data_IF_054891314323
#
_entry.id   IF_054891314323
#
_cell.length_a   1.000
_cell.length_b   1.000
_cell.length_c   1.000
_cell.angle_alpha   90.00
_cell.angle_beta   90.00
_cell.angle_gamma   90.00
#
_symmetry.space_group_name_H-M   'P 1'
#
loop_
_entity.id
_entity.type
_entity.pdbx_description
1 polymer ?
#
# COMPACT_ATOMS: atom_id res chain seq x y z
N UNK A 1 -11.86 13.84 1.89
CA UNK A 1 -11.20 12.86 2.53
C UNK A 1 -12.35 13.00 3.40
N UNK A 2 -12.09 14.22 4.83
CA UNK A 2 -13.46 14.53 5.90
C UNK A 2 -14.35 13.38 6.26
N UNK A 3 -15.56 13.36 4.87
CA UNK A 3 -16.12 12.60 4.91
C UNK A 3 -16.30 10.99 5.06
N UNK A 4 -14.99 10.24 4.53
CA UNK A 4 -14.31 9.34 4.61
C UNK A 4 -14.26 9.01 5.67
N UNK A 5 -13.03 9.93 6.62
CA UNK A 5 -12.91 9.11 7.80
C UNK A 5 -13.67 9.42 8.69
N UNK A 6 -15.13 10.39 8.61
CA UNK A 6 -15.87 10.42 9.54
C UNK A 6 -16.63 9.13 9.01
N UNK A 7 -16.89 8.32 8.19
CA UNK A 7 -17.45 7.40 7.61
C UNK A 7 -16.95 5.83 8.56
N UNK A 8 -15.56 5.97 8.34
CA UNK A 8 -14.89 4.92 8.76
C UNK A 8 -14.84 4.76 10.89
N UNK A 9 -14.90 6.01 11.00
CA UNK A 9 -15.71 6.09 12.52
C UNK A 9 -16.72 6.05 12.73
N UNK A 10 -18.00 6.49 12.17
CA UNK A 10 -19.21 5.71 11.91
C UNK A 10 -19.27 4.45 11.99
N UNK A 11 -18.85 3.93 10.85
CA UNK A 11 -18.51 2.44 11.15
C UNK A 11 -17.92 1.33 12.09
N UNK A 12 -17.00 1.60 12.57
CA UNK A 12 -16.05 1.74 14.17
C UNK A 12 -17.35 1.92 15.10
N UNK A 13 -17.97 2.46 15.10
CA UNK A 13 -18.66 3.20 16.39
C UNK A 13 -19.95 2.46 16.35
N UNK A 14 -20.24 1.98 15.27
CA UNK A 14 -21.61 1.56 14.33
C UNK A 14 -21.26 -0.36 15.26
N UNK A 15 -19.99 -0.84 15.44
CA UNK A 15 -19.94 -2.38 15.90
C UNK A 15 -20.17 -2.11 17.06
N UNK A 16 -19.85 -0.93 18.26
CA UNK A 16 -20.33 -1.02 19.39
C UNK A 16 -21.96 -0.59 20.01
N UNK A 17 -22.12 -1.97 20.93
CA UNK A 17 -23.90 -2.23 20.52
C UNK A 17 -24.49 -1.32 21.88
N UNK A 18 -24.25 -0.32 22.34
CA UNK A 18 -24.85 0.38 22.94
C UNK A 18 -25.21 1.39 22.50
N UNK A 19 -24.29 1.50 21.44
CA UNK A 19 -24.02 3.16 20.81
C UNK A 19 -24.79 2.68 19.85
N UNK A 20 -24.92 2.00 19.06
CA UNK A 20 -25.79 1.11 17.89
C UNK A 20 -27.36 1.30 18.42
N UNK A 21 -27.84 0.70 19.82
CA UNK A 21 -28.70 0.72 20.07
C UNK A 21 -29.32 2.14 20.48
N UNK A 22 -28.21 2.88 20.95
CA UNK A 22 -28.97 4.54 21.37
C UNK A 22 -29.20 5.35 20.27
N UNK A 23 -28.38 5.23 19.12
CA UNK A 23 -28.02 6.29 18.06
C UNK A 23 -27.95 5.26 16.54
N UNK A 24 -28.38 3.86 16.98
CA UNK A 24 -28.89 3.35 15.20
C UNK A 24 -29.35 4.34 13.90
N UNK A 25 -30.46 5.12 14.22
CA UNK A 25 -31.15 6.03 12.89
C UNK A 25 -30.30 7.16 11.95
N UNK A 26 -29.45 7.49 13.51
CA UNK A 26 -28.33 8.65 13.00
C UNK A 26 -27.20 8.07 12.22
N UNK A 27 -26.56 6.81 12.35
CA UNK A 27 -25.92 6.02 11.76
C UNK A 27 -26.63 6.15 10.50
N UNK A 28 -27.74 5.48 10.18
CA UNK A 28 -28.46 4.69 8.96
C UNK A 28 -28.08 5.93 8.00
N UNK A 29 -28.67 7.43 8.90
CA UNK A 29 -28.73 8.38 7.99
C UNK A 29 -27.74 9.16 7.54
N UNK A 30 -26.67 9.06 8.45
CA UNK A 30 -25.20 9.66 7.82
C UNK A 30 -24.97 8.75 7.05
N UNK A 31 -25.03 7.19 6.77
CA UNK A 31 -24.23 6.27 5.74
C UNK A 31 -25.29 6.49 4.65
N UNK A 32 -26.39 6.48 4.58
CA UNK A 32 -27.41 6.93 3.28
C UNK A 32 -26.78 8.29 3.12
N UNK A 33 -26.87 9.41 3.14
CA UNK A 33 -25.73 11.01 3.19
C UNK A 33 -24.99 10.66 2.48
N UNK A 34 -23.82 9.54 3.09
CA UNK A 34 -22.54 9.66 2.77
C UNK A 34 -22.33 9.02 1.42
N UNK A 35 -22.96 7.69 0.80
CA UNK A 35 -23.18 6.98 -0.06
C UNK A 35 -23.88 8.03 -1.15
N UNK A 36 -24.73 8.59 -0.57
CA UNK A 36 -25.44 9.50 -2.45
C UNK A 36 -24.40 10.91 -2.31
N UNK A 37 -23.76 10.84 -1.41
CA UNK A 37 -22.51 11.99 -1.69
C UNK A 37 -21.44 11.24 -2.55
N UNK A 38 -20.77 10.08 -2.30
CA UNK A 38 -20.03 8.63 -3.40
C UNK A 38 -20.55 8.58 -3.85
N UNK A 39 -21.42 7.86 -4.81
CA UNK A 39 -22.31 7.80 -5.72
C UNK A 39 -22.27 8.61 -6.84
N UNK A 40 -22.82 9.89 -6.18
CA UNK A 40 -22.42 11.31 -7.25
C UNK A 40 -21.25 11.49 -8.04
N UNK A 41 -20.31 11.61 -6.69
CA UNK A 41 -18.59 11.49 -7.04
C UNK A 41 -17.94 10.74 -7.96
N UNK A 42 -18.18 9.13 -8.09
CA UNK A 42 -18.14 8.57 -9.33
C UNK A 42 -18.68 8.69 -10.25
N UNK A 43 -19.92 8.93 -10.22
CA UNK A 43 -20.92 9.02 -11.54
C UNK A 43 -20.45 10.12 -12.09
N UNK A 44 -20.04 11.38 -11.72
CA UNK A 44 -19.48 12.68 -11.83
C UNK A 44 -18.24 12.47 -12.46
N UNK A 45 -17.19 11.75 -11.74
CA UNK A 45 -16.18 11.37 -12.40
C UNK A 45 -16.03 10.78 -13.03
N UNK A 46 -16.76 9.67 -13.62
CA UNK A 46 -16.86 8.75 -14.89
C UNK A 46 -17.63 9.53 -16.21
N UNK A 47 -18.83 10.80 -15.90
CA UNK A 47 -18.83 11.63 -16.56
C UNK A 47 -17.72 12.51 -17.23
N UNK A 48 -16.81 13.33 -16.81
CA UNK A 48 -16.04 13.93 -16.86
C UNK A 48 -14.14 13.32 -17.48
N UNK A 49 -14.61 12.42 -17.13
CA UNK A 49 -12.96 11.68 -17.80
C UNK A 49 -12.92 11.72 -19.23
N UNK A 50 -13.87 11.86 -20.23
CA UNK A 50 -13.43 12.66 -21.01
C UNK A 50 -12.95 13.64 -21.43
N UNK A 51 -12.69 14.79 -20.45
CA UNK A 51 -11.76 15.80 -20.51
C UNK A 51 -10.16 15.27 -20.62
N UNK A 52 -9.56 14.37 -20.00
CA UNK A 52 -8.79 14.10 -19.67
C UNK A 52 -8.25 13.71 -21.31
N UNK A 53 -6.80 13.93 -22.23
CA UNK A 53 -6.21 13.84 -22.91
C UNK A 53 -6.26 12.50 -23.38
N UNK A 54 -6.08 11.27 -22.56
CA UNK A 54 -6.33 9.77 -22.60
C UNK A 54 -7.55 9.32 -22.92
N UNK A 55 -8.36 9.90 -22.51
CA UNK A 55 -9.97 9.43 -22.54
C UNK A 55 -11.15 9.65 -23.32
N UNK A 56 -10.02 11.00 -24.31
CA UNK A 56 -10.41 11.94 -25.30
C UNK A 56 -11.82 11.32 -26.35
N UNK A 57 -11.50 9.70 -27.25
CA UNK A 57 -12.53 9.60 -28.10
C UNK A 57 -13.23 8.21 -27.47
N UNK A 58 -13.66 8.05 -28.62
CA UNK A 58 -14.88 7.53 -28.67
C UNK A 58 -15.48 6.72 -28.03
N UNK A 59 -17.00 6.86 -27.72
CA UNK A 59 -18.33 5.67 -27.08
C UNK A 59 -17.48 4.32 -26.73
N UNK A 60 -16.86 3.94 -25.38
CA UNK A 60 -16.48 2.96 -24.81
C UNK A 60 -15.48 3.32 -23.54
N UNK A 61 -14.61 4.69 -24.06
CA UNK A 61 -13.17 4.38 -23.31
C UNK A 61 -14.28 4.88 -21.78
N UNK A 62 -15.28 5.33 -21.63
CA UNK A 62 -16.07 5.02 -20.17
C UNK A 62 -15.84 4.17 -19.25
N UNK A 63 -16.10 2.92 -20.18
CA UNK A 63 -15.95 1.57 -19.41
C UNK A 63 -14.42 0.88 -18.77
N UNK A 64 -13.59 2.06 -19.91
CA UNK A 64 -12.01 1.82 -19.73
C UNK A 64 -11.36 2.35 -18.40
N UNK A 65 -11.77 3.64 -18.69
CA UNK A 65 -11.78 3.87 -16.73
C UNK A 65 -12.59 3.62 -15.61
N UNK A 66 -13.86 3.05 -15.99
CA UNK A 66 -14.24 2.23 -14.99
C UNK A 66 -13.78 1.17 -14.11
N UNK A 67 -12.80 0.76 -15.04
CA UNK A 67 -11.92 -0.45 -14.67
C UNK A 67 -10.50 -0.39 -14.17
N UNK A 68 -10.56 1.24 -14.34
CA UNK A 68 -9.16 1.53 -13.36
C UNK A 68 -9.28 1.15 -12.22
N UNK A 69 -7.83 0.66 -11.65
CA UNK A 69 -7.94 0.51 -10.21
C UNK A 69 -8.60 1.35 -9.03
N UNK A 70 -8.45 2.66 -10.06
CA UNK A 70 -8.43 3.84 -8.24
C UNK A 70 -10.18 4.15 -8.84
N UNK A 71 -10.83 3.53 -9.92
CA UNK A 71 -12.04 3.95 -9.92
C UNK A 71 -13.25 2.90 -9.85
N UNK A 72 -12.16 1.62 -9.59
CA UNK A 72 -12.66 0.40 -8.81
C UNK A 72 -12.81 0.55 -7.38
N UNK A 73 -12.18 0.77 -6.67
CA UNK A 73 -12.19 1.23 -5.18
C UNK A 73 -13.43 1.90 -5.06
N UNK A 74 -13.92 3.34 -6.06
CA UNK A 74 -15.15 4.03 -5.76
C UNK A 74 -16.16 2.87 -5.93
N UNK A 75 -16.31 2.14 -7.21
CA UNK A 75 -17.23 1.27 -7.38
C UNK A 75 -17.68 0.58 -6.01
N UNK A 76 -16.18 -0.16 -5.54
CA UNK A 76 -16.83 -1.19 -4.69
C UNK A 76 -16.80 -0.17 -2.96
N UNK A 77 -16.24 0.79 -3.16
CA UNK A 77 -16.98 1.36 -1.80
C UNK A 77 -18.62 1.84 -1.41
N UNK A 78 -18.91 1.69 -2.66
CA UNK A 78 -20.56 2.33 -2.72
C UNK A 78 -21.57 0.79 -3.56
N UNK A 79 -20.76 -0.05 -3.79
CA UNK A 79 -21.76 -1.78 -4.64
C UNK A 79 -22.66 -1.93 -3.11
N UNK A 80 -21.79 -2.03 -2.32
CA UNK A 80 -22.53 -2.92 -0.93
C UNK A 80 -23.77 -2.33 -0.82
N UNK A 81 -24.21 -1.51 -0.51
CA UNK A 81 -25.12 -0.31 -0.15
C UNK A 81 -26.04 -0.93 -1.17
N UNK A 82 -25.81 -1.01 -2.64
CA UNK A 82 -27.24 -1.07 -3.27
C UNK A 82 -27.42 -2.69 -3.70
N UNK A 83 -26.49 -3.60 -3.53
CA UNK A 83 -26.81 -5.08 -3.94
C UNK A 83 -27.57 -5.48 -3.04
N UNK A 84 -27.80 -5.16 -1.56
CA UNK A 84 -29.63 -5.62 -1.27
C UNK A 84 -30.35 -5.53 -1.88
N UNK A 85 -30.93 -4.59 -2.34
CA UNK A 85 -31.80 -4.31 -3.41
C UNK A 85 -32.07 -5.00 -4.39
N UNK A 86 -30.70 -5.67 -5.04
CA UNK A 86 -30.85 -6.40 -6.03
C UNK A 86 -31.23 -8.10 -5.41
N UNK A 87 -30.02 -8.27 -4.71
CA UNK A 87 -30.24 -9.69 -4.33
C UNK A 87 -30.52 -9.73 -3.07
N UNK A 88 -31.58 -10.85 -3.15
CA UNK A 88 -32.45 -11.12 -1.83
C UNK A 88 -32.24 -11.88 -0.70
N UNK A 89 -30.96 -12.83 -1.07
CA UNK A 89 -30.15 -13.73 -0.15
C UNK A 89 -29.94 -12.92 0.91
N UNK A 90 -30.38 -13.18 2.52
CA UNK A 90 -29.71 -12.61 3.74
C UNK A 90 -28.65 -13.07 3.86
N UNK A 91 -27.83 -14.14 3.46
CA UNK A 91 -26.16 -14.65 4.18
C UNK A 91 -25.46 -13.84 2.98
N UNK A 92 -25.96 -13.61 2.37
CA UNK A 92 -25.25 -11.98 1.36
C UNK A 92 -25.34 -11.27 1.89
N UNK A 93 -26.44 -11.01 1.85
CA UNK A 93 -26.30 -9.33 2.89
C UNK A 93 -25.74 -9.13 4.08
N UNK A 94 -25.44 -10.09 5.26
CA UNK A 94 -24.44 -9.71 5.78
C UNK A 94 -22.89 -10.20 5.63
N UNK A 95 -22.53 -10.84 4.55
CA UNK A 95 -21.25 -10.83 4.41
C UNK A 95 -21.05 -9.42 3.17
N UNK A 96 -21.83 -9.26 2.74
CA UNK A 96 -21.66 -7.62 2.07
C UNK A 96 -21.54 -6.09 3.15
N UNK A 97 -22.25 -6.47 4.37
CA UNK A 97 -22.05 -5.53 5.16
C UNK A 97 -20.17 -5.54 5.41
N UNK A 98 -19.62 -6.29 5.31
CA UNK A 98 -18.01 -6.18 5.35
C UNK A 98 -17.71 -5.21 4.64
N UNK A 99 -18.30 -5.72 3.36
CA UNK A 99 -17.71 -4.95 1.96
C UNK A 99 -17.46 -3.07 2.33
N UNK A 100 -18.18 -2.32 3.73
CA UNK A 100 -18.46 -1.28 3.58
C UNK A 100 -16.76 -0.70 4.29
N UNK A 101 -15.96 -1.58 4.74
CA UNK A 101 -14.98 -1.58 5.10
C UNK A 101 -14.32 -0.61 4.11
N UNK A 102 -14.20 -1.39 3.08
CA UNK A 102 -13.45 -0.92 1.71
C UNK A 102 -13.80 0.44 1.44
N UNK A 103 -14.35 1.20 1.59
CA UNK A 103 -14.84 2.57 1.66
C UNK A 103 -13.66 3.33 2.07
N UNK A 104 -12.87 2.85 3.46
CA UNK A 104 -11.49 3.20 3.68
C UNK A 104 -10.61 3.18 2.04
N UNK A 105 -10.59 2.30 1.69
CA UNK A 105 -9.50 2.67 0.47
C UNK A 105 -9.53 3.85 -0.38
N UNK A 106 -10.96 4.49 -0.26
CA UNK A 106 -11.02 5.98 -1.23
C UNK A 106 -10.04 6.73 -0.46
N UNK A 107 -9.25 6.52 0.14
CA UNK A 107 -8.16 7.26 0.52
C UNK A 107 -7.08 7.20 -0.03
N UNK A 108 -6.46 6.37 -0.90
CA UNK A 108 -5.44 6.10 -1.39
C UNK A 108 -5.71 7.08 -2.46
N UNK A 109 -6.95 7.64 -2.95
CA UNK A 109 -7.12 8.37 -3.98
C UNK A 109 -6.66 10.25 -3.53
N UNK A 110 -7.27 10.51 -2.28
CA UNK A 110 -7.34 12.26 -1.83
C UNK A 110 -5.86 12.06 -1.02
N UNK A 111 -5.18 10.72 -0.55
CA UNK A 111 -3.56 11.06 0.12
C UNK A 111 -2.75 11.04 -0.92
N UNK A 112 -1.89 11.93 -1.31
CA UNK A 112 -0.92 12.40 -1.89
C UNK A 112 0.56 11.56 -1.29
N UNK A 113 0.57 11.32 0.06
CA UNK A 113 1.41 10.26 0.83
C UNK A 113 1.13 8.65 0.49
N UNK A 114 -0.17 8.52 0.09
CA UNK A 114 -0.10 7.17 -0.43
C UNK A 114 0.10 6.63 -2.29
N UNK A 115 -0.24 7.80 -2.69
CA UNK A 115 0.65 8.15 -4.09
C UNK A 115 1.83 8.06 -4.53
N UNK A 116 2.67 8.99 -3.26
CA UNK A 116 4.01 8.73 -3.00
C UNK A 116 4.93 7.43 -2.74
N UNK A 117 3.89 7.07 -2.07
CA UNK A 117 4.32 5.41 -1.69
C UNK A 117 3.88 4.17 -2.63
N UNK A 118 2.83 4.38 -3.43
CA UNK A 118 3.16 3.39 -5.07
C UNK A 118 4.37 4.13 -6.16
N UNK A 119 4.53 5.03 -5.92
CA UNK A 119 5.52 5.58 -6.70
C UNK A 119 6.89 4.88 -6.06
N UNK A 120 6.78 4.95 -5.27
CA UNK A 120 8.27 4.51 -4.44
C UNK A 120 8.21 2.68 -4.62
N UNK A 121 7.22 2.29 -4.14
CA UNK A 121 7.05 0.41 -4.38
C UNK A 121 7.73 0.51 -5.63
N UNK A 122 6.80 1.23 -6.99
CA UNK A 122 7.18 0.96 -8.42
C UNK A 122 8.74 1.05 -8.48
N UNK A 123 9.70 2.31 -8.42
CA UNK A 123 10.51 3.06 -8.19
C UNK A 123 11.64 1.62 -7.94
N UNK A 124 11.01 0.82 -6.57
CA UNK A 124 11.70 -0.11 -5.93
C UNK A 124 11.36 -1.52 -5.84
N UNK A 125 10.34 -1.92 -7.05
CA UNK A 125 10.08 -3.11 -7.14
C UNK A 125 10.88 -4.11 -7.16
N UNK A 126 12.42 -4.26 -7.98
CA UNK A 126 13.17 -4.99 -7.91
C UNK A 126 14.35 -4.95 -6.73
N UNK A 127 14.57 -4.34 -6.08
CA UNK A 127 15.33 -4.21 -4.66
C UNK A 127 14.31 -4.99 -3.38
N UNK A 128 12.61 -4.76 -3.85
CA UNK A 128 12.41 -5.21 -2.61
C UNK A 128 11.75 -6.57 -2.67
N UNK A 129 11.70 -7.20 -4.34
CA UNK A 129 11.76 -8.58 -4.79
C UNK A 129 12.85 -9.07 -4.63
N UNK A 130 14.04 -8.79 -4.56
CA UNK A 130 15.04 -9.79 -4.00
C UNK A 130 14.97 -9.55 -2.39
N UNK A 131 14.74 -9.00 -2.36
CA UNK A 131 15.03 -8.66 -0.46
C UNK A 131 13.95 -9.99 -0.12
N UNK A 132 12.75 -10.32 -0.64
CA UNK A 132 11.35 -10.77 -0.26
C UNK A 132 11.86 -12.42 -0.93
N UNK A 133 12.30 -12.30 -1.75
CA UNK A 133 12.88 -13.58 -2.06
C UNK A 133 14.01 -14.20 -1.37
N UNK A 134 14.65 -13.40 -0.89
CA UNK A 134 16.22 -14.10 0.45
C UNK A 134 15.49 -14.24 1.57
N UNK A 135 14.21 -13.50 2.18
CA UNK A 135 13.42 -13.77 3.38
C UNK A 135 12.70 -15.35 2.91
N UNK A 136 12.03 -15.31 2.40
CA UNK A 136 11.51 -16.61 1.75
C UNK A 136 12.34 -17.65 2.25
N UNK A 137 13.56 -17.70 1.28
CA UNK A 137 14.56 -18.64 1.20
C UNK A 137 15.00 -18.82 2.45
N UNK A 138 15.55 -18.44 3.48
CA UNK A 138 16.03 -17.53 4.83
C UNK A 138 15.28 -18.92 5.42
N UNK A 139 13.78 -18.19 5.84
CA UNK A 139 12.76 -18.76 6.03
C UNK A 139 12.36 -20.14 5.77
N UNK A 140 12.10 -20.72 4.94
CA UNK A 140 12.34 -22.05 4.60
C UNK A 140 13.53 -23.15 4.68
N UNK A 141 14.60 -22.77 4.56
CA UNK A 141 15.85 -23.24 4.86
C UNK A 141 16.33 -22.98 6.56
N UNK A 142 15.55 -22.21 7.52
CA UNK A 142 15.43 -22.60 9.05
C UNK A 142 14.82 -23.40 9.15
N UNK A 143 13.20 -23.28 8.86
CA UNK A 143 12.44 -24.13 9.34
C UNK A 143 12.41 -25.13 9.19
N UNK A 144 13.01 -25.56 7.78
CA UNK A 144 13.69 -26.94 7.70
C UNK A 144 14.85 -27.67 8.65
N UNK A 145 15.95 -26.67 8.96
CA UNK A 145 16.77 -27.27 9.99
C UNK A 145 16.17 -27.09 11.31
N UNK A 146 15.40 -26.20 11.49
CA UNK A 146 14.88 -26.11 13.29
C UNK A 146 13.72 -27.47 13.34
N UNK A 147 13.07 -27.72 12.19
CA UNK A 147 12.18 -29.28 12.06
C UNK A 147 13.31 -30.28 12.78
N UNK A 148 14.20 -30.52 11.78
CA UNK A 148 15.22 -31.36 12.17
C UNK A 148 15.78 -31.41 13.57
N UNK A 149 16.32 -30.78 14.00
CA UNK A 149 16.96 -30.38 15.16
C UNK A 149 15.96 -30.63 16.42
N UNK A 150 14.50 -30.25 16.36
CA UNK A 150 13.74 -29.72 17.45
C UNK A 150 12.76 -31.12 17.37
N UNK A 151 12.38 -31.71 16.55
CA UNK A 151 10.84 -32.55 16.26
C UNK A 151 11.01 -33.73 17.00
N UNK A 152 12.15 -33.94 17.30
CA UNK A 152 12.14 -35.34 18.04
C UNK A 152 12.10 -35.08 19.69
N UNK A 153 12.89 -33.78 20.16
CA UNK A 153 12.80 -33.47 21.57
C UNK A 153 11.11 -32.33 21.80
N UNK A 154 10.71 -31.61 20.62
CA UNK A 154 9.75 -30.85 20.61
C UNK A 154 8.54 -31.53 19.55
N UNK A 155 7.64 -32.51 19.10
CA UNK A 155 7.23 -33.14 18.47
C UNK A 155 5.46 -32.09 18.30
N UNK A 156 4.84 -32.00 19.38
CA UNK A 156 4.04 -31.05 19.39
C UNK A 156 4.38 -29.56 19.04
N UNK A 157 5.45 -29.06 19.39
CA UNK A 157 5.40 -27.47 18.74
C UNK A 157 6.38 -27.63 17.48
N UNK A 158 7.31 -28.36 17.32
CA UNK A 158 7.81 -28.56 15.57
C UNK A 158 7.37 -29.64 14.68
N UNK A 159 6.17 -29.88 14.56
CA UNK A 159 5.24 -31.03 14.30
C UNK A 159 5.30 -31.45 13.09
N UNK A 160 5.73 -30.19 11.91
CA UNK A 160 5.69 -30.22 10.57
C UNK A 160 6.44 -29.03 10.47
N UNK A 161 7.14 -28.92 9.44
CA UNK A 161 7.93 -27.68 8.61
C UNK A 161 6.72 -26.01 8.18
N UNK A 162 6.03 -26.53 8.15
CA UNK A 162 4.89 -24.78 7.92
C UNK A 162 4.92 -25.05 9.87
N UNK A 163 4.98 -25.50 10.86
CA UNK A 163 4.80 -25.24 12.15
C UNK A 163 6.13 -24.44 12.24
N UNK A 164 7.25 -25.01 11.99
CA UNK A 164 8.47 -24.74 11.99
C UNK A 164 8.77 -22.81 11.27
N UNK A 165 7.96 -23.08 10.50
CA UNK A 165 7.68 -21.76 9.83
C UNK A 165 7.23 -20.62 10.50
N UNK A 166 6.03 -20.95 11.37
CA UNK A 166 5.44 -19.95 11.80
C UNK A 166 6.56 -19.32 13.01
N UNK A 167 7.46 -20.34 13.74
CA UNK A 167 8.31 -19.96 14.58
C UNK A 167 9.48 -19.04 13.67
N UNK A 168 9.84 -19.39 12.44
CA UNK A 168 10.69 -18.90 11.74
C UNK A 168 10.54 -17.44 11.44
N UNK A 169 8.65 -16.99 11.30
CA UNK A 169 8.25 -15.78 10.24
C UNK A 169 8.40 -14.96 11.96
N UNK A 170 7.53 -15.41 13.31
CA UNK A 170 7.14 -14.80 14.10
C UNK A 170 9.41 -14.44 14.82
N UNK A 171 9.90 -14.72 14.54
CA UNK A 171 11.36 -14.68 15.10
C UNK A 171 12.09 -13.57 13.82
N UNK A 172 12.02 -13.87 12.50
CA UNK A 172 12.82 -12.94 11.60
C UNK A 172 11.68 -11.52 11.57
N UNK A 173 10.97 -11.21 11.97
CA UNK A 173 9.93 -10.39 12.06
C UNK A 173 10.44 -9.58 13.50
N UNK A 174 11.05 -10.65 14.45
CA UNK A 174 11.73 -9.89 15.81
C UNK A 174 10.00 -9.63 16.88
N UNK A 175 8.95 -10.55 16.19
CA UNK A 175 7.95 -10.25 17.15
C UNK A 175 8.26 -11.34 18.78
N UNK A 176 8.12 -12.48 18.51
CA UNK A 176 9.13 -13.60 19.23
C UNK A 176 7.59 -13.57 20.64
N UNK A 177 6.60 -14.31 20.03
CA UNK A 177 5.74 -14.24 21.26
C UNK A 177 5.96 -15.39 21.96
N UNK A 178 7.09 -16.23 22.02
CA UNK A 178 7.35 -17.39 22.73
C UNK A 178 6.84 -18.75 23.00
N UNK A 179 5.39 -18.75 22.05
CA UNK A 179 4.47 -19.93 21.99
C UNK A 179 5.45 -21.31 21.20
N UNK A 180 6.29 -21.25 20.73
CA UNK A 180 7.62 -21.91 19.97
C UNK A 180 8.79 -21.98 20.21
N UNK A 181 9.96 -21.99 20.59
CA UNK A 181 11.59 -21.83 20.56
C UNK A 181 12.22 -23.43 20.74
N UNK A 182 13.00 -23.33 20.39
CA UNK A 182 14.16 -24.25 20.45
C UNK A 182 14.63 -24.45 21.98
N UNK A 183 14.83 -25.73 22.42
CA UNK A 183 15.03 -26.41 23.56
C UNK A 183 16.59 -27.00 23.56
N UNK A 184 16.37 -27.52 22.29
CA UNK A 184 17.80 -28.18 22.12
C UNK A 184 19.16 -27.52 21.98
N UNK A 185 20.28 -28.03 22.29
CA UNK A 185 21.66 -27.03 21.93
C UNK A 185 21.92 -26.97 20.33
N UNK A 186 21.35 -27.39 19.46
CA UNK A 186 21.77 -27.82 17.99
C UNK A 186 20.66 -26.37 17.49
N UNK A 187 19.36 -26.34 17.72
CA UNK A 187 18.44 -25.57 17.61
C UNK A 187 18.43 -24.00 18.35
N UNK A 188 18.87 -24.23 19.70
CA UNK A 188 19.51 -22.74 20.11
C UNK A 188 20.60 -21.97 19.27
N UNK A 189 21.63 -23.19 18.64
CA UNK A 189 22.61 -22.64 18.07
C UNK A 189 22.31 -22.18 16.26
N UNK A 190 21.37 -22.99 15.68
CA UNK A 190 20.84 -22.47 14.75
C UNK A 190 19.86 -21.08 14.50
N UNK A 191 19.59 -21.13 15.51
CA UNK A 191 17.94 -19.97 16.39
C UNK A 191 19.12 -18.76 16.29
N UNK A 192 19.96 -19.02 17.16
CA UNK A 192 20.98 -17.64 17.48
C UNK A 192 21.20 -17.13 15.82
N UNK A 193 21.82 -18.10 15.23
CA UNK A 193 22.13 -17.65 13.67
C UNK A 193 21.46 -17.13 13.11
N UNK A 194 20.20 -17.95 12.86
CA UNK A 194 19.08 -17.40 12.26
C UNK A 194 18.33 -15.62 13.15
N UNK A 195 18.63 -15.71 14.01
CA UNK A 195 18.30 -14.13 15.04
C UNK A 195 19.55 -12.98 14.25
N UNK A 196 20.14 -13.43 13.95
CA UNK A 196 21.62 -12.62 13.83
C UNK A 196 20.89 -12.21 12.32
N UNK A 197 20.98 -13.21 11.48
CA UNK A 197 20.63 -12.77 9.97
C UNK A 197 19.14 -11.95 9.87
N UNK A 198 17.93 -12.80 10.67
CA UNK A 198 17.00 -11.42 10.69
C UNK A 198 17.19 -10.51 10.96
N UNK A 199 17.35 -10.21 12.23
CA UNK A 199 17.41 -8.70 12.12
C UNK A 199 18.12 -7.70 10.60
N UNK A 200 19.19 -8.16 10.56
CA UNK A 200 19.60 -7.66 9.28
C UNK A 200 18.81 -7.37 8.11
N UNK A 201 18.19 -8.70 7.78
CA UNK A 201 17.28 -8.51 6.09
C UNK A 201 16.13 -7.89 6.70
N UNK A 202 15.33 -8.00 7.59
CA UNK A 202 13.82 -7.23 8.20
C UNK A 202 13.88 -6.08 8.22
N UNK A 203 15.31 -5.27 8.67
CA UNK A 203 15.69 -3.76 8.47
C UNK A 203 15.59 -3.42 7.54
N UNK A 204 16.43 -4.16 6.39
CA UNK A 204 16.56 -3.58 4.90
C UNK A 204 15.38 -3.17 4.44
N UNK A 205 13.86 -3.70 4.40
CA UNK A 205 12.88 -3.18 3.39
C UNK A 205 12.46 -1.49 3.94
N UNK A 206 12.45 -1.42 5.52
CA UNK A 206 12.09 -0.04 5.64
C UNK A 206 13.47 1.01 5.56
N UNK A 207 14.56 0.64 5.54
CA UNK A 207 15.60 1.81 5.17
C UNK A 207 15.79 1.97 3.86
N UNK A 208 15.17 0.66 2.78
CA UNK A 208 14.76 0.81 1.56
C UNK A 208 13.87 1.79 1.46
N UNK A 209 12.53 1.81 1.47
CA UNK A 209 10.77 2.55 1.72
C UNK A 209 11.57 3.75 2.12
N UNK A 210 12.21 4.31 2.93
CA UNK A 210 12.65 5.53 3.66
C UNK A 210 12.90 6.34 2.12
N UNK A 211 14.32 5.60 2.12
CA UNK A 211 15.40 6.03 1.00
C UNK A 211 14.68 6.10 -0.60
N UNK A 212 13.93 5.12 -0.72
CA UNK A 212 12.71 5.85 -1.77
C UNK A 212 11.86 7.22 -1.60
N UNK A 213 11.09 7.19 -0.70
CA UNK A 213 10.34 8.22 0.34
C UNK A 213 11.41 9.70 -0.46
N UNK A 214 12.34 9.50 0.05
CA UNK A 214 13.37 10.76 -0.06
C UNK A 214 13.52 10.87 -1.55
N UNK A 215 14.05 9.79 -2.41
CA UNK A 215 14.37 9.54 -4.05
C UNK A 215 13.40 10.00 -4.60
N UNK A 216 11.74 10.36 -4.42
CA UNK A 216 10.73 10.40 -5.31
C UNK A 216 10.47 12.12 -4.46
N UNK A 217 10.43 12.49 -3.54
CA UNK A 217 10.31 13.89 -2.93
C UNK A 217 11.35 14.86 -3.99
N UNK A 218 12.71 14.26 -3.96
CA UNK A 218 13.62 15.14 -4.56
C UNK A 218 13.44 15.22 -5.80
N UNK A 219 12.87 14.19 -6.66
CA UNK A 219 12.79 14.15 -8.00
C UNK A 219 11.81 14.89 -8.00
N UNK A 220 10.35 15.04 -7.38
CA UNK A 220 9.42 16.12 -7.91
C UNK A 220 9.81 17.64 -7.37
N UNK A 221 10.54 17.89 -6.71
CA UNK A 221 11.23 19.26 -6.47
C UNK A 221 12.48 19.74 -7.65
N UNK A 222 13.02 18.66 -8.49
CA UNK A 222 13.75 18.74 -9.62
C UNK A 222 12.78 19.19 -10.71
N UNK A 223 11.52 18.58 -10.84
CA UNK A 223 10.54 18.49 -12.01
C UNK A 223 10.33 19.90 -11.32
N UNK A 224 9.67 20.44 -10.25
CA UNK A 224 9.01 21.59 -10.11
C UNK A 224 10.22 22.89 -10.75
N UNK A 225 11.61 22.76 -10.14
CA UNK A 225 12.44 23.91 -10.71
C UNK A 225 12.79 24.10 -12.12
N UNK A 226 12.59 23.00 -12.50
CA UNK A 226 13.04 23.16 -13.83
C UNK A 226 11.80 22.34 -15.05
N UNK A 227 10.41 23.33 -14.83
CA UNK A 227 9.50 23.09 -15.85
C UNK A 227 10.50 23.05 -17.24
N UNK A 228 10.41 21.83 -18.01
CA UNK A 228 10.70 21.94 -19.12
C UNK A 228 10.59 22.79 -20.17
N UNK A 229 11.59 23.75 -20.61
CA UNK A 229 11.83 25.38 -20.93
C UNK A 229 11.33 24.55 -22.92
N UNK A 230 9.60 24.95 -22.88
CA UNK A 230 9.70 24.55 -23.89
C UNK A 230 9.67 26.32 -25.12
N UNK A 231 10.54 25.94 -25.99
CA UNK A 231 10.78 27.06 -26.81
C UNK A 231 9.56 27.60 -27.37
N UNK A 232 9.66 29.64 -27.01
CA UNK A 232 8.64 29.58 -27.43
C UNK A 232 8.15 29.99 -29.33
N UNK A 233 9.68 29.88 -29.88
CA UNK A 233 9.71 29.94 -31.20
C UNK A 233 9.13 28.90 -31.97
N UNK A 234 9.90 27.30 -31.67
CA UNK A 234 9.41 26.15 -32.30
C UNK A 234 9.16 25.10 -31.19
N UNK A 235 8.10 25.25 -30.57
CA UNK A 235 7.70 24.27 -29.69
C UNK A 235 8.21 23.53 -29.16
N UNK A 236 9.82 22.93 -29.59
CA UNK A 236 9.77 21.95 -28.75
C UNK A 236 11.12 21.94 -27.35
N UNK A 237 11.32 21.00 -26.64
CA UNK A 237 11.44 20.93 -25.19
C UNK A 237 13.16 21.29 -25.29
N UNK A 238 13.48 22.44 -24.84
CA UNK A 238 15.01 22.56 -24.38
C UNK A 238 15.24 21.79 -23.42
N UNK A 239 16.05 20.18 -23.50
CA UNK A 239 16.39 19.89 -22.82
C UNK A 239 17.19 20.64 -21.48
N UNK A 240 16.97 20.50 -20.52
CA UNK A 240 17.50 21.66 -19.58
C UNK A 240 19.21 21.01 -19.54
N UNK A 241 19.86 22.09 -19.59
CA UNK A 241 21.52 22.16 -19.69
C UNK A 241 21.72 21.43 -18.15
N UNK A 242 22.63 20.23 -18.44
CA UNK A 242 22.81 19.66 -17.51
C UNK A 242 23.93 20.75 -16.78
N UNK A 243 24.19 21.20 -15.43
CA UNK A 243 24.93 21.48 -14.94
C UNK A 243 26.20 21.44 -15.25
N UNK A 244 26.89 22.22 -16.08
CA UNK A 244 28.31 21.64 -16.43
C UNK A 244 29.38 22.20 -15.61
N UNK A 245 29.85 21.33 -14.17
CA UNK A 245 30.53 22.38 -13.13
C UNK A 245 31.92 23.14 -14.17
N UNK A 246 32.55 22.91 -15.26
CA UNK A 246 32.91 23.95 -15.68
C UNK A 246 32.94 24.74 -16.40
N UNK A 247 31.37 25.05 -16.48
CA UNK A 247 30.84 26.70 -17.36
C UNK A 247 31.41 27.42 -15.67
N UNK A 248 30.92 27.24 -14.89
CA UNK A 248 30.31 28.08 -13.76
C UNK A 248 31.76 28.72 -12.99
N UNK A 249 32.71 27.74 -13.11
CA UNK A 249 34.31 28.09 -12.76
C UNK A 249 34.64 29.05 -13.88
N UNK A 250 34.20 28.95 -14.94
CA UNK A 250 34.70 29.90 -16.03
C UNK A 250 34.34 31.17 -15.76
N UNK A 251 32.98 31.48 -15.31
CA UNK A 251 32.17 32.43 -15.41
C UNK A 251 32.35 33.40 -13.89
N UNK A 252 33.16 32.60 -12.79
CA UNK A 252 33.69 33.21 -11.98
C UNK A 252 35.26 33.84 -11.91
N UNK A 253 35.84 33.42 -12.73
CA UNK A 253 37.21 33.95 -13.63
C UNK A 253 37.16 35.20 -14.45
N UNK A 254 35.76 35.59 -14.97
CA UNK A 254 35.58 36.85 -15.73
C UNK A 254 35.17 37.63 -15.11
N UNK A 255 34.65 37.52 -13.90
CA UNK A 255 33.96 38.31 -12.40
C UNK A 255 35.38 38.44 -11.79
N UNK A 256 36.51 38.26 -11.48
CA UNK A 256 37.82 38.35 -10.89
C UNK A 256 38.95 39.13 -11.52
N UNK A 257 38.22 39.50 -12.95
CA UNK A 257 39.62 40.71 -13.98
C UNK A 257 38.45 42.03 -14.13
#
# INVERSE_FOLDING_TARGET
MLLVVLNVVAVIMETVQWLYSAYGPIFEAFNVFSIGIFTIEYILRIWSCIEDPIYRAPQGNRLRFAITPLAMVDLIAVLPFYLPFVIADLRFVRAMRLFRLFRILKLAHYSRALQTFDDVLRLKKEELGLMLFTIIVLLITSAGLMYEAEHDAQPEAFASIPDAMWWGIVTLATVGYGDIYPITPWGRLIGSVVVILGIGLFALPAGLLAMGFVQVQAQRKEAEHSPGLVCPYCGRQIEGRSRDPEEDGRILEWRMR
#
